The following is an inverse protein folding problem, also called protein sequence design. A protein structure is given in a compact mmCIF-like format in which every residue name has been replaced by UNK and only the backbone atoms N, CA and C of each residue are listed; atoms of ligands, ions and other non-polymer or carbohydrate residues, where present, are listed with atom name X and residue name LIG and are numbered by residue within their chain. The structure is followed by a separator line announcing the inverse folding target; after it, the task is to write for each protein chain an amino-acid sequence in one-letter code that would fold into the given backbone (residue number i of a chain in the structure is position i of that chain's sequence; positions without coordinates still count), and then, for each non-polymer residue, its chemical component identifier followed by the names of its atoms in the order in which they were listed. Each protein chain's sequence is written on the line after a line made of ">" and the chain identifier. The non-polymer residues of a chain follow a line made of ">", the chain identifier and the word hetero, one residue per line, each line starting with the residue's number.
data_IF_484652250303
#
_entry.id   IF_484652250303
#
_cell.length_a   1.000
_cell.length_b   1.000
_cell.length_c   1.000
_cell.angle_alpha   90.00
_cell.angle_beta   90.00
_cell.angle_gamma   90.00
#
_symmetry.space_group_name_H-M   'P 1'
#
loop_
_entity.id
_entity.type
_entity.pdbx_description
1 polymer ?
#
# COMPACT_ATOMS: atom_id res chain seq x y z
N UNK A 1 3.48 5.46 -24.44
CA UNK A 1 1.88 5.60 -23.87
C UNK A 1 2.10 6.52 -22.27
N UNK A 2 2.27 7.51 -21.97
CA UNK A 2 2.68 8.06 -20.51
C UNK A 2 1.09 8.29 -19.63
N UNK A 3 0.62 7.07 -18.90
CA UNK A 3 -0.22 7.22 -18.04
C UNK A 3 0.59 6.79 -16.95
N UNK A 4 0.82 7.69 -15.98
CA UNK A 4 1.63 7.76 -14.72
C UNK A 4 -0.02 7.64 -13.76
N UNK A 5 0.01 6.59 -13.53
CA UNK A 5 -0.49 6.02 -12.65
C UNK A 5 -1.21 6.55 -11.05
N UNK A 6 -1.14 8.33 -11.39
CA UNK A 6 -0.77 9.48 -10.19
C UNK A 6 -2.21 8.85 -9.17
N UNK A 7 -2.18 8.07 -8.68
CA UNK A 7 -3.06 7.57 -7.46
C UNK A 7 -2.22 8.20 -6.88
N UNK A 8 -2.23 9.09 -5.84
CA UNK A 8 -1.44 9.07 -4.25
C UNK A 8 -2.41 8.64 -3.47
N UNK A 9 -1.66 7.88 -2.10
CA UNK A 9 -1.95 7.18 -1.38
C UNK A 9 -2.09 8.20 -0.08
N UNK A 10 -2.63 7.55 1.34
CA UNK A 10 -2.49 8.33 2.22
C UNK A 10 -1.72 6.95 3.32
N UNK A 11 -0.83 7.24 4.09
CA UNK A 11 -0.14 6.07 4.79
C UNK A 11 -1.08 5.76 6.03
N UNK A 12 -1.89 4.57 6.11
CA UNK A 12 -3.01 4.46 7.22
C UNK A 12 -2.47 4.71 8.62
N UNK A 13 -0.99 4.59 8.98
CA UNK A 13 -0.26 4.38 10.24
C UNK A 13 0.25 6.02 10.46
N UNK A 14 0.93 6.90 9.79
CA UNK A 14 1.23 7.96 10.35
C UNK A 14 0.41 9.29 9.33
N UNK A 15 -0.31 8.91 8.22
CA UNK A 15 -1.42 9.81 7.57
C UNK A 15 -0.39 10.54 6.62
N UNK A 16 0.51 10.31 6.33
CA UNK A 16 1.77 10.77 4.95
C UNK A 16 0.88 10.64 3.84
N UNK A 17 0.90 11.54 3.38
CA UNK A 17 0.42 12.07 2.00
C UNK A 17 1.13 11.95 0.95
N UNK A 18 0.43 11.72 -0.23
CA UNK A 18 1.31 11.91 -1.78
C UNK A 18 2.23 10.94 -1.60
N UNK A 19 2.01 9.52 -0.99
CA UNK A 19 3.01 8.52 -1.47
C UNK A 19 2.41 8.07 -2.78
N UNK A 20 3.05 7.40 -3.58
CA UNK A 20 2.79 6.34 -4.62
C UNK A 20 2.38 5.06 -3.96
N UNK A 21 1.76 4.08 -5.38
CA UNK A 21 2.29 2.80 -4.48
C UNK A 21 3.50 2.02 -4.26
N UNK A 22 4.46 2.71 -4.48
CA UNK A 22 5.47 2.05 -4.43
C UNK A 22 6.29 2.59 -3.12
N UNK A 23 6.00 3.92 -2.99
CA UNK A 23 6.12 5.21 -1.87
C UNK A 23 5.71 4.56 -0.71
N UNK A 24 4.67 4.23 -0.85
CA UNK A 24 3.75 3.54 0.02
C UNK A 24 4.20 2.31 1.08
N UNK A 25 5.02 1.69 0.12
CA UNK A 25 5.31 0.38 0.28
C UNK A 25 6.41 0.40 1.37
N UNK A 26 7.40 0.97 0.51
CA UNK A 26 8.19 1.52 0.78
C UNK A 26 8.63 2.18 2.75
N UNK A 27 7.70 2.82 2.55
CA UNK A 27 7.36 4.19 4.02
C UNK A 27 6.77 2.98 5.01
N UNK A 28 5.83 2.14 4.13
CA UNK A 28 5.49 1.47 5.63
C UNK A 28 6.29 0.44 5.80
N UNK A 29 7.17 -0.11 4.72
CA UNK A 29 8.65 -1.21 5.26
C UNK A 29 9.55 -0.65 6.09
N UNK A 30 9.83 0.87 5.96
CA UNK A 30 10.60 1.70 6.66
C UNK A 30 10.41 2.31 7.60
N UNK A 31 9.34 2.61 8.13
CA UNK A 31 8.39 3.45 9.35
C UNK A 31 7.73 2.34 10.75
N UNK A 32 6.94 1.46 9.71
CA UNK A 32 5.85 0.49 10.40
C UNK A 32 6.05 -1.01 10.14
N UNK A 33 7.58 -1.57 10.07
CA UNK A 33 7.43 -2.71 9.36
C UNK A 33 7.42 -4.05 10.78
N UNK A 34 7.12 -3.43 12.04
CA UNK A 34 7.11 -3.73 13.44
C UNK A 34 5.78 -3.71 13.84
N UNK A 35 4.93 -2.84 13.27
CA UNK A 35 3.17 -2.05 13.60
C UNK A 35 2.46 -3.13 13.49
N UNK A 36 1.71 -4.19 14.26
CA UNK A 36 1.15 -4.98 14.36
C UNK A 36 -0.86 -4.12 14.08
N UNK A 37 -0.59 -2.96 14.03
CA UNK A 37 -2.13 -2.49 14.11
C UNK A 37 -2.55 -2.43 12.79
N UNK A 38 -4.14 -2.89 13.06
CA UNK A 38 -4.73 -3.75 11.80
C UNK A 38 -5.05 -2.65 11.02
N UNK A 39 -4.42 -2.23 9.89
CA UNK A 39 -5.20 -0.64 9.09
C UNK A 39 -5.63 -0.95 7.81
N UNK A 40 -6.88 -0.39 7.42
CA UNK A 40 -7.26 -0.74 5.72
C UNK A 40 -6.50 -0.49 4.87
N UNK A 41 -6.62 -0.92 4.05
CA UNK A 41 -5.22 -0.53 2.69
C UNK A 41 -5.40 0.48 1.96
N UNK A 42 -5.00 1.72 1.49
CA UNK A 42 -5.69 2.73 0.92
C UNK A 42 -5.72 2.29 -0.55
N UNK A 43 -5.11 1.73 -0.72
CA UNK A 43 -4.96 0.93 -2.78
C UNK A 43 -6.38 -0.02 -2.58
N UNK A 44 -6.63 -1.31 -1.63
CA UNK A 44 -7.78 -1.66 -1.83
C UNK A 44 -9.30 -0.68 -1.66
N UNK A 45 -9.24 -0.13 -0.67
CA UNK A 45 -10.06 0.99 -0.23
C UNK A 45 -10.44 1.98 -1.63
N UNK A 46 -9.58 1.84 -2.32
CA UNK A 46 -9.67 3.13 -4.10
C UNK A 46 -10.22 2.48 -4.89
N UNK A 47 -9.88 0.60 -4.96
CA UNK A 47 -10.59 -0.11 -6.02
C UNK A 47 -11.82 -0.07 -5.99
N UNK A 48 -12.57 0.16 -7.25
CA UNK A 48 -14.12 -0.48 -6.68
C UNK A 48 -14.75 -1.78 -6.66
N UNK A 49 -13.98 -2.76 -6.47
CA UNK A 49 -14.35 -4.07 -5.74
C UNK A 49 -13.91 -4.14 -4.09
N UNK A 50 -12.88 -3.04 -4.30
CA UNK A 50 -12.54 -3.33 -2.91
C UNK A 50 -13.32 -3.23 -1.55
N UNK A 51 -13.30 -3.29 -0.56
CA UNK A 51 -14.01 -3.14 0.78
C UNK A 51 -13.56 -2.36 1.72
N UNK A 52 -13.73 -0.72 1.66
CA UNK A 52 -13.43 0.12 2.42
C UNK A 52 -13.11 -0.13 3.85
N UNK A 53 -13.99 -1.02 4.44
CA UNK A 53 -13.86 -1.78 5.85
C UNK A 53 -13.04 -2.61 6.29
N UNK A 54 -12.41 -3.08 4.97
CA UNK A 54 -11.23 -4.36 5.22
C UNK A 54 -10.03 -3.89 5.55
N UNK A 55 -10.05 -4.08 7.20
CA UNK A 55 -8.76 -4.44 8.28
C UNK A 55 -7.92 -5.56 7.83
N UNK A 56 -7.44 -5.58 6.74
CA UNK A 56 -5.68 -6.04 6.94
C UNK A 56 -5.05 -6.57 8.59
N UNK A 57 -5.39 -8.03 9.05
CA UNK A 57 -4.65 -8.42 10.08
C UNK A 57 -3.55 -8.28 10.03
N UNK A 58 -2.70 -8.37 9.08
CA UNK A 58 -1.47 -7.96 8.48
C UNK A 58 -1.15 -7.57 7.27
N UNK A 59 -1.01 -5.85 7.67
CA UNK A 59 -1.47 -4.84 6.46
C UNK A 59 0.16 -4.99 5.34
N UNK A 60 1.19 -5.14 6.61
CA UNK A 60 3.01 -5.24 5.90
C UNK A 60 2.63 -6.69 4.82
N UNK A 61 2.03 -7.97 5.31
CA UNK A 61 1.91 -8.95 4.28
C UNK A 61 1.17 -8.42 3.10
N UNK A 62 0.16 -7.93 3.26
CA UNK A 62 -0.78 -8.05 2.21
C UNK A 62 0.29 -7.01 1.55
N UNK A 63 0.53 -5.73 2.14
CA UNK A 63 0.89 -4.78 0.80
C UNK A 63 2.30 -5.22 0.26
N UNK A 64 2.72 -6.25 0.86
CA UNK A 64 3.88 -6.84 0.09
C UNK A 64 3.94 -7.95 -1.02
N UNK A 65 2.33 -8.29 -0.79
CA UNK A 65 2.67 -10.00 -1.64
C UNK A 65 1.36 -8.97 -2.62
N UNK A 66 0.34 -7.80 -2.23
CA UNK A 66 -0.34 -7.67 -4.02
C UNK A 66 -0.04 -6.24 -4.17
N UNK A 67 0.86 -5.26 -3.60
CA UNK A 67 1.20 -4.30 -3.96
C UNK A 67 2.76 -3.95 -3.71
N UNK A 68 3.46 -5.01 -4.10
CA UNK A 68 4.88 -5.02 -4.04
C UNK A 68 5.07 -5.04 -6.03
N UNK A 69 4.92 -4.07 -6.28
CA UNK A 69 5.67 -4.06 -7.83
C UNK A 69 6.84 -4.00 -8.18
N UNK A 70 7.58 -4.76 -7.39
CA UNK A 70 9.19 -5.12 -7.79
C UNK A 70 9.35 -5.94 -9.11
N UNK A 71 9.25 -4.97 -10.02
CA UNK A 71 10.17 -6.03 -11.39
C UNK A 71 11.44 -6.37 -11.14
N UNK A 72 11.09 -7.50 -10.53
CA UNK A 72 12.49 -8.55 -9.89
C UNK A 72 11.74 -10.03 -10.41
N UNK A 73 12.31 -10.27 -10.96
CA UNK A 73 12.11 -11.87 -11.63
C UNK A 73 11.31 -12.28 -12.78
N UNK A 74 11.88 -12.42 -13.86
CA UNK A 74 11.23 -13.10 -15.14
C UNK A 74 11.14 -11.51 -16.38
N UNK A 75 11.87 -11.00 -17.09
CA UNK A 75 13.24 -11.80 -17.91
C UNK A 75 14.45 -10.77 -18.28
#
# INVERSE_FOLDING_TARGET
>A
SDVPNRFTFVCPYCRQQNLDQEGLVEHCNKFHFSDPTPVVCPICASMPWGDPGYRSANFMEHIHRRHRFSYDTFV
#
